data_IF_693979591715
#
_entry.id   IF_693979591715
#
_cell.length_a   1.000
_cell.length_b   1.000
_cell.length_c   1.000
_cell.angle_alpha   90.00
_cell.angle_beta   90.00
_cell.angle_gamma   90.00
#
_symmetry.space_group_name_H-M   'P 1'
#
loop_
_entity.id
_entity.type
_entity.pdbx_description
1 polymer ?
#
# COMPACT_ATOMS: atom_id res chain seq x y z
N UNK A 1 14.49 7.24 -2.42
CA UNK A 1 15.24 6.71 -3.34
C UNK A 1 16.65 8.22 -3.34
N UNK A 2 17.95 7.36 -3.52
CA UNK A 2 18.79 8.48 -4.14
C UNK A 2 18.51 9.58 -4.65
N UNK A 3 19.32 10.67 -4.79
CA UNK A 3 19.18 11.67 -5.64
C UNK A 3 19.85 11.04 -7.40
N UNK A 4 20.96 10.52 -7.27
CA UNK A 4 21.64 9.79 -8.08
C UNK A 4 20.77 8.97 -8.98
N UNK A 5 19.96 8.05 -8.13
CA UNK A 5 18.84 7.21 -8.88
C UNK A 5 17.62 8.13 -9.89
N UNK A 6 16.94 9.32 -9.17
CA UNK A 6 16.17 10.45 -9.60
C UNK A 6 17.07 10.82 -10.94
N UNK A 7 17.89 11.30 -10.71
CA UNK A 7 18.94 11.86 -12.01
C UNK A 7 18.84 10.82 -12.89
N UNK A 8 19.32 9.60 -12.83
CA UNK A 8 20.09 8.64 -13.98
C UNK A 8 18.35 8.32 -14.64
N UNK A 9 17.04 8.43 -13.80
CA UNK A 9 16.25 8.23 -14.34
C UNK A 9 15.40 9.22 -15.70
N UNK A 10 16.26 10.12 -14.84
CA UNK A 10 15.60 11.54 -15.84
C UNK A 10 16.29 11.65 -17.17
N UNK A 11 17.83 11.80 -16.83
CA UNK A 11 18.80 11.21 -18.02
C UNK A 11 18.32 10.58 -19.21
N UNK A 12 18.57 9.00 -18.38
CA UNK A 12 18.42 7.98 -19.35
C UNK A 12 17.12 7.60 -20.10
N UNK A 13 15.91 8.13 -19.54
CA UNK A 13 14.50 7.71 -19.98
C UNK A 13 13.30 8.71 -19.85
N UNK A 14 13.93 10.05 -19.42
CA UNK A 14 13.09 11.08 -19.25
C UNK A 14 11.72 10.97 -18.46
N UNK A 15 12.11 10.37 -17.35
CA UNK A 15 11.06 10.12 -16.11
C UNK A 15 11.46 11.09 -14.74
N UNK A 16 10.34 11.31 -14.44
CA UNK A 16 10.36 12.28 -13.47
C UNK A 16 9.47 11.42 -12.20
N UNK A 17 9.84 11.33 -11.26
CA UNK A 17 9.37 10.73 -10.10
C UNK A 17 8.50 11.73 -9.10
N UNK A 18 7.35 11.43 -9.18
CA UNK A 18 6.37 12.57 -8.50
C UNK A 18 6.19 11.66 -7.01
N UNK A 19 6.72 12.25 -6.06
CA UNK A 19 6.27 11.88 -4.43
C UNK A 19 5.59 12.95 -3.79
N UNK A 20 3.76 12.70 -4.21
CA UNK A 20 2.98 13.24 -2.97
C UNK A 20 3.55 13.08 -2.09
N UNK A 21 3.60 14.55 -1.06
CA UNK A 21 3.99 14.98 0.11
C UNK A 21 3.19 14.35 1.73
N UNK A 22 3.76 13.95 2.92
CA UNK A 22 2.74 13.96 3.55
C UNK A 22 2.32 15.52 4.30
N UNK A 23 0.91 15.15 4.85
CA UNK A 23 0.63 16.35 5.63
C UNK A 23 1.38 16.80 6.79
N UNK A 24 2.22 16.21 7.43
CA UNK A 24 3.30 16.65 8.41
C UNK A 24 4.87 16.69 7.80
N UNK A 25 4.93 16.81 6.87
CA UNK A 25 6.45 16.94 6.35
C UNK A 25 6.82 18.65 6.38
N UNK A 26 7.79 19.00 6.93
CA UNK A 26 8.11 20.24 6.92
C UNK A 26 8.14 21.14 5.34
N UNK A 27 8.70 20.90 4.40
CA UNK A 27 8.83 21.00 3.10
C UNK A 27 7.42 20.87 2.23
N UNK A 28 6.30 21.21 2.83
CA UNK A 28 4.94 20.44 2.00
C UNK A 28 5.08 21.92 0.80
N UNK A 29 4.41 21.03 -0.33
CA UNK A 29 3.96 21.69 -1.37
C UNK A 29 2.91 20.97 -2.04
N UNK A 30 1.84 21.47 -2.10
CA UNK A 30 0.19 21.26 -2.83
C UNK A 30 0.63 20.47 -4.22
N UNK A 31 0.45 19.25 -3.94
CA UNK A 31 0.19 18.02 -4.35
C UNK A 31 -1.06 17.97 -5.76
N UNK A 32 -0.99 17.70 -6.68
CA UNK A 32 -2.36 16.78 -7.50
C UNK A 32 -2.97 15.95 -6.42
N UNK A 33 -4.58 16.16 -6.11
CA UNK A 33 -4.96 15.67 -5.30
C UNK A 33 -5.22 13.92 -5.37
N UNK A 34 -5.58 13.85 -6.56
CA UNK A 34 -5.55 12.38 -6.89
C UNK A 34 -4.47 11.71 -6.32
N UNK A 35 -3.18 12.13 -6.63
CA UNK A 35 -2.18 11.14 -6.68
C UNK A 35 -2.05 11.52 -4.63
N UNK A 36 -2.36 12.27 -3.60
CA UNK A 36 -2.28 12.54 -2.28
C UNK A 36 -3.38 11.44 -1.85
N UNK A 37 -4.32 11.27 -2.50
CA UNK A 37 -5.55 10.56 -2.49
C UNK A 37 -4.97 9.07 -2.54
N UNK A 38 -4.31 8.53 -4.00
CA UNK A 38 -4.05 6.94 -3.97
C UNK A 38 -2.36 6.90 -3.15
N UNK A 39 -1.67 7.75 -2.65
CA UNK A 39 -0.49 7.69 -1.61
C UNK A 39 -1.19 7.21 -0.44
N UNK A 40 -2.23 8.20 0.17
CA UNK A 40 -2.76 7.59 1.80
C UNK A 40 -3.50 6.22 1.63
N UNK A 41 -3.87 6.00 0.20
CA UNK A 41 -4.74 4.69 0.15
C UNK A 41 -3.91 3.31 0.52
N UNK A 42 -2.85 3.72 0.02
CA UNK A 42 -1.71 2.36 -0.40
C UNK A 42 -0.98 2.04 1.05
N UNK A 43 -0.88 3.57 1.67
CA UNK A 43 -0.02 3.38 3.48
C UNK A 43 -1.19 2.64 4.02
N UNK A 44 -2.61 3.10 4.00
CA UNK A 44 -3.18 2.84 4.58
C UNK A 44 -3.88 1.16 4.42
N UNK A 45 -3.76 0.94 3.39
CA UNK A 45 -3.64 -0.77 3.06
C UNK A 45 -2.49 -1.67 3.55
N UNK A 46 -1.40 -0.97 3.36
CA UNK A 46 -0.24 -1.19 3.97
C UNK A 46 -0.34 -1.07 5.39
N UNK A 47 -0.33 -0.42 6.20
CA UNK A 47 -1.07 -0.35 7.72
C UNK A 47 -1.11 -1.73 7.95
N UNK A 48 -2.71 -2.08 7.21
CA UNK A 48 -3.24 -2.92 7.78
C UNK A 48 -2.82 -4.42 7.43
N UNK A 49 -2.02 -4.81 6.03
CA UNK A 49 -1.08 -5.64 5.97
C UNK A 49 -0.54 -6.13 6.87
N UNK A 50 0.22 -5.24 7.16
CA UNK A 50 1.31 -5.18 8.39
C UNK A 50 0.70 -5.38 9.60
N UNK A 51 -0.65 -4.77 10.30
CA UNK A 51 -0.90 -5.30 11.94
C UNK A 51 -1.79 -6.13 11.76
N UNK A 52 -2.82 -6.17 11.11
CA UNK A 52 -4.28 -7.38 11.31
C UNK A 52 -3.34 -8.52 10.75
N UNK A 53 -2.64 -8.68 8.92
CA UNK A 53 -2.29 -9.81 8.60
C UNK A 53 -0.87 -10.45 8.81
N UNK A 54 0.05 -9.24 9.88
CA UNK A 54 1.36 -9.63 10.10
C UNK A 54 2.19 -10.05 8.65
N UNK A 55 2.06 -9.12 7.46
CA UNK A 55 2.11 -9.90 6.17
C UNK A 55 3.59 -10.11 6.28
N UNK A 56 4.53 -9.56 7.25
CA UNK A 56 6.13 -9.39 7.18
C UNK A 56 6.18 -10.94 7.90
N UNK A 57 5.26 -11.28 8.95
CA UNK A 57 5.80 -12.25 9.57
C UNK A 57 5.01 -13.38 8.96
N UNK A 58 6.59 -14.75 8.57
CA UNK A 58 6.47 -15.95 7.70
C UNK A 58 7.40 -16.85 8.26
N UNK A 59 7.05 -17.86 8.35
CA UNK A 59 7.92 -18.77 8.86
C UNK A 59 7.96 -20.02 7.54
N UNK A 60 7.71 -19.74 6.15
CA UNK A 60 7.97 -20.89 5.36
C UNK A 60 9.54 -21.27 5.38
N UNK A 61 9.63 -22.00 4.80
CA UNK A 61 11.38 -23.45 4.80
C UNK A 61 11.33 -23.07 3.39
N UNK A 62 10.59 -22.81 2.22
CA UNK A 62 10.87 -23.14 0.66
C UNK A 62 9.98 -21.65 0.57
N UNK A 63 10.67 -21.27 -0.82
CA UNK A 63 10.44 -20.30 -1.56
C UNK A 63 8.32 -19.92 -1.61
N UNK A 64 8.49 -21.77 -2.55
CA UNK A 64 6.86 -21.95 -2.62
C UNK A 64 5.66 -21.13 -1.86
N UNK A 65 6.37 -22.19 -0.21
CA UNK A 65 5.12 -22.45 0.87
C UNK A 65 5.45 -20.36 1.50
N UNK A 66 6.44 -19.69 0.46
CA UNK A 66 6.10 -17.93 1.07
C UNK A 66 5.56 -17.81 0.02
N UNK A 67 5.42 -17.54 -0.54
CA UNK A 67 4.25 -16.95 -1.91
C UNK A 67 3.02 -17.51 -1.81
N UNK A 68 2.70 -18.74 -1.02
CA UNK A 68 1.58 -19.76 -1.11
C UNK A 68 0.78 -19.00 0.58
N UNK A 69 1.84 -18.06 1.17
CA UNK A 69 1.13 -17.75 2.35
C UNK A 69 1.27 -16.03 2.40
N UNK A 70 1.84 -15.73 1.34
CA UNK A 70 1.93 -14.06 1.02
C UNK A 70 0.78 -13.84 0.26
N UNK A 71 0.34 -14.77 -0.36
CA UNK A 71 -0.95 -14.87 -1.82
C UNK A 71 -2.13 -14.64 -0.47
N UNK A 72 -2.19 -15.82 0.12
CA UNK A 72 -3.20 -16.34 1.30
C UNK A 72 -3.67 -14.72 2.25
N UNK A 73 -2.65 -14.44 2.75
CA UNK A 73 -3.00 -13.03 3.50
C UNK A 73 -3.25 -11.74 2.98
N UNK A 74 -2.76 -11.49 1.59
CA UNK A 74 -3.37 -10.39 0.51
C UNK A 74 -4.60 -10.93 0.07
N UNK A 75 -5.18 -12.59 -0.39
CA UNK A 75 -6.75 -12.99 -1.23
C UNK A 75 -7.42 -12.67 0.52
N UNK A 76 -7.26 -13.24 1.49
CA UNK A 76 -8.39 -12.97 2.72
C UNK A 76 -8.34 -11.38 3.24
N UNK A 77 -7.10 -10.23 3.11
CA UNK A 77 -7.64 -8.51 2.96
C UNK A 77 -8.33 -8.36 1.96
N UNK A 78 -8.31 -8.92 0.43
CA UNK A 78 -9.11 -8.42 -0.39
C UNK A 78 -10.70 -9.04 -0.62
N UNK A 79 -11.10 -10.21 0.23
CA UNK A 79 -11.87 -10.70 0.25
C UNK A 79 -13.14 -9.46 1.33
N UNK A 80 -12.24 -9.40 2.60
CA UNK A 80 -12.49 -8.63 3.56
C UNK A 80 -13.11 -7.67 3.01
N UNK A 81 -12.19 -6.64 2.09
CA UNK A 81 -12.82 -5.82 1.64
C UNK A 81 -14.02 -5.33 0.37
N UNK A 82 -14.06 -6.71 -0.53
CA UNK A 82 -14.94 -7.05 -0.72
C UNK A 82 -16.11 -7.33 -0.23
N UNK A 83 -16.24 -8.01 1.27
CA UNK A 83 -17.30 -8.06 2.49
C UNK A 83 -17.66 -6.60 2.59
N UNK A 84 -17.07 -5.59 3.02
CA UNK A 84 -17.42 -4.37 2.91
C UNK A 84 -18.13 -3.91 1.79
N UNK A 85 -17.38 -3.67 0.86
CA UNK A 85 -18.62 -3.38 -0.50
C UNK A 85 -19.63 -3.68 -0.70
N UNK A 86 -19.94 -5.06 -0.77
CA UNK A 86 -21.50 -5.67 -0.81
C UNK A 86 -22.50 -5.20 0.57
N UNK A 87 -21.43 -4.84 1.63
CA UNK A 87 -22.69 -4.32 2.99
C UNK A 87 -22.39 -2.61 2.73
N UNK A 88 -22.77 -2.15 2.03
CA UNK A 88 -22.24 -0.76 1.93
C UNK A 88 -20.75 0.18 3.02
N UNK A 89 -19.92 -0.47 3.48
CA UNK A 89 -19.13 -0.20 4.38
C UNK A 89 -18.00 0.34 3.49
N UNK A 90 -17.07 1.03 4.10
CA UNK A 90 -16.14 1.73 4.06
C UNK A 90 -14.90 0.91 3.54
N UNK A 91 -14.84 0.48 2.29
CA UNK A 91 -13.52 -0.50 1.95
C UNK A 91 -12.38 -0.67 2.59
N UNK A 92 -12.08 0.56 2.78
CA UNK A 92 -10.63 0.60 2.91
C UNK A 92 -10.56 0.79 5.17
N UNK A 93 -11.79 0.14 5.66
CA UNK A 93 -11.81 0.15 6.88
C UNK A 93 -11.91 -1.68 6.86
N UNK A 94 -10.91 -2.26 7.05
CA UNK A 94 -11.54 -4.00 7.04
C UNK A 94 -12.17 -4.54 8.45
N UNK A 95 -11.65 -3.83 9.44
CA UNK A 95 -12.54 -3.99 10.60
C UNK A 95 -13.85 -4.18 10.62
N UNK A 96 -14.75 -3.07 9.84
CA UNK A 96 -15.90 -3.44 9.76
C UNK A 96 -16.89 -4.84 9.18
N UNK A 97 -15.96 -5.39 8.61
CA UNK A 97 -16.11 -6.87 7.44
C UNK A 97 -16.28 -7.51 8.83
N UNK A 98 -15.96 -7.56 9.75
CA UNK A 98 -16.14 -8.36 11.24
C UNK A 98 -17.31 -8.14 12.03
N UNK A 99 -17.77 -7.25 12.32
CA UNK A 99 -19.06 -6.64 12.48
C UNK A 99 -19.92 -6.49 12.26
#
# INVERSE_FOLDING_TARGET
ISKNVQLDLFETANIRLEVPYRLNQKDWSPTFIPFAKARKRIETDFSQLCDQFMIVRNYAKDTVGLFTRILGKISAFTILQYINHINNKPIGRLKYALI
#
